data_IF_533563882856
#
_entry.id   IF_533563882856
#
_cell.length_a   1.000
_cell.length_b   1.000
_cell.length_c   1.000
_cell.angle_alpha   90.00
_cell.angle_beta   90.00
_cell.angle_gamma   90.00
#
_symmetry.space_group_name_H-M   'P 1'
#
loop_
_entity.id
_entity.type
_entity.pdbx_description
1 polymer ?
#
# COMPACT_ATOMS: atom_id res chain seq x y z
N UNK A 1 44.62 53.12 -31.94
CA UNK A 1 43.67 54.34 -30.87
C UNK A 1 43.46 53.24 -30.18
N UNK A 2 44.48 52.90 -28.95
CA UNK A 2 44.13 51.40 -28.26
C UNK A 2 43.79 52.02 -26.86
N UNK A 3 42.11 51.45 -26.34
CA UNK A 3 41.73 52.18 -25.30
C UNK A 3 42.28 51.29 -23.82
N UNK A 4 42.61 51.76 -23.09
CA UNK A 4 43.49 51.08 -21.80
C UNK A 4 42.34 51.66 -21.00
N UNK A 5 41.64 50.76 -20.12
CA UNK A 5 40.77 50.64 -19.18
C UNK A 5 41.37 51.25 -17.91
N UNK A 6 41.18 51.76 -17.41
CA UNK A 6 41.80 52.79 -15.68
C UNK A 6 40.62 51.48 -14.48
N UNK A 7 41.45 50.83 -13.91
CA UNK A 7 40.50 50.38 -12.80
C UNK A 7 40.83 51.11 -11.60
N UNK A 8 39.15 51.44 -11.21
CA UNK A 8 39.93 51.97 -10.06
C UNK A 8 39.47 51.64 -8.66
N UNK A 9 40.64 51.78 -7.28
CA UNK A 9 40.63 51.27 -6.52
C UNK A 9 39.85 52.17 -5.39
N UNK A 10 38.78 51.30 -4.91
CA UNK A 10 37.77 52.39 -3.67
C UNK A 10 38.55 51.92 -2.67
N UNK A 11 38.70 53.11 -2.17
CA UNK A 11 39.58 53.06 -0.63
C UNK A 11 38.12 52.21 0.03
N UNK A 12 38.60 51.58 1.46
CA UNK A 12 37.50 50.61 2.18
C UNK A 12 37.64 51.70 3.73
N UNK A 13 37.72 52.50 3.62
CA UNK A 13 38.13 53.40 4.98
C UNK A 13 36.54 54.79 5.90
N UNK A 14 35.52 54.57 4.89
CA UNK A 14 34.96 55.67 5.17
C UNK A 14 33.41 55.40 4.79
N UNK A 15 32.55 54.49 5.73
CA UNK A 15 31.22 54.40 6.07
C UNK A 15 31.19 53.67 7.46
N UNK A 16 31.29 54.08 8.70
CA UNK A 16 30.50 53.66 9.86
C UNK A 16 28.52 53.64 9.97
N UNK A 17 28.65 52.98 10.94
CA UNK A 17 27.17 52.74 11.47
C UNK A 17 25.98 53.53 10.53
N UNK A 18 25.07 52.69 10.01
CA UNK A 18 23.45 52.52 9.97
C UNK A 18 23.25 50.71 9.81
N UNK A 19 23.26 50.37 11.43
CA UNK A 19 22.61 49.32 11.25
C UNK A 19 20.97 49.11 10.69
N UNK A 20 21.07 49.15 9.70
CA UNK A 20 19.89 48.29 9.16
C UNK A 20 20.90 46.76 9.18
N UNK A 21 19.79 45.99 10.46
CA UNK A 21 19.94 44.57 10.44
C UNK A 21 18.93 44.87 9.00
N UNK A 22 19.56 43.91 7.92
CA UNK A 22 18.50 42.83 7.16
C UNK A 22 18.54 41.70 7.64
N UNK A 23 17.11 42.44 8.15
CA UNK A 23 15.82 41.24 9.12
C UNK A 23 15.43 40.02 7.78
N UNK A 24 15.52 39.13 7.61
CA UNK A 24 15.52 38.09 6.71
C UNK A 24 14.17 37.93 6.93
N UNK A 25 13.16 38.25 5.69
CA UNK A 25 11.82 37.99 5.51
C UNK A 25 11.28 37.04 6.64
N UNK A 26 11.06 37.13 8.29
CA UNK A 26 10.27 36.05 9.07
C UNK A 26 8.99 36.09 7.90
N UNK A 27 9.10 34.90 7.95
CA UNK A 27 7.41 33.82 7.00
C UNK A 27 6.71 34.56 6.25
N UNK A 28 6.98 34.92 4.69
CA UNK A 28 5.99 35.11 3.97
C UNK A 28 4.88 34.01 4.25
N UNK A 29 3.92 34.36 5.05
CA UNK A 29 2.82 33.49 4.78
C UNK A 29 2.39 32.84 3.47
N UNK A 30 2.84 31.81 3.19
CA UNK A 30 2.89 31.34 2.44
C UNK A 30 1.02 30.60 2.85
N UNK A 31 0.73 30.73 1.88
CA UNK A 31 -0.87 30.10 2.04
C UNK A 31 -1.28 28.97 2.18
N UNK A 32 -1.76 28.24 3.36
CA UNK A 32 -1.58 27.07 3.21
C UNK A 32 -1.59 25.55 1.98
N UNK A 33 -0.42 25.36 1.47
CA UNK A 33 -0.08 24.72 0.14
C UNK A 33 -1.47 23.25 0.18
N UNK A 34 -2.89 23.30 -0.09
CA UNK A 34 -3.10 22.46 -0.07
C UNK A 34 -2.85 21.44 -1.01
N UNK A 35 -2.80 20.31 -1.17
CA UNK A 35 -2.20 19.25 -2.40
C UNK A 35 -2.98 18.35 -2.61
N UNK A 36 -2.38 17.40 -3.19
CA UNK A 36 -2.79 16.03 -3.93
C UNK A 36 -1.59 15.24 -4.24
N UNK A 37 -1.78 13.85 -4.00
CA UNK A 37 -0.92 12.68 -4.60
C UNK A 37 -1.71 12.24 -5.72
N UNK A 38 -1.36 11.93 -6.93
CA UNK A 38 -2.11 11.14 -7.83
C UNK A 38 -0.78 10.16 -8.63
N UNK A 39 -1.34 8.82 -8.07
CA UNK A 39 -0.27 7.61 -8.63
C UNK A 39 -0.63 7.22 -9.41
N UNK A 40 -0.28 6.95 -10.65
CA UNK A 40 -0.34 5.60 -11.50
C UNK A 40 0.97 4.42 -11.26
N UNK A 41 -0.17 3.93 -10.85
CA UNK A 41 0.55 2.24 -10.13
C UNK A 41 1.02 1.50 -11.32
N UNK A 42 0.60 1.76 -12.65
CA UNK A 42 0.95 0.77 -13.57
C UNK A 42 2.49 1.09 -13.49
N UNK A 43 2.72 2.57 -14.35
CA UNK A 43 4.15 3.09 -14.05
C UNK A 43 4.96 2.87 -12.73
N UNK A 44 4.59 3.41 -11.58
CA UNK A 44 5.45 3.42 -10.61
C UNK A 44 5.47 1.73 -10.56
N UNK A 45 5.30 0.48 -10.99
CA UNK A 45 5.54 -0.78 -10.25
C UNK A 45 6.39 -1.21 -11.05
N UNK A 46 6.09 -1.32 -12.84
CA UNK A 46 6.74 -1.56 -14.09
C UNK A 46 8.13 -0.64 -13.92
N UNK A 47 8.01 0.63 -13.45
CA UNK A 47 9.63 1.11 -13.63
C UNK A 47 10.61 1.16 -12.39
N UNK A 48 9.89 0.62 -11.10
CA UNK A 48 10.36 0.34 -9.57
C UNK A 48 10.64 -1.51 -10.39
N UNK A 49 10.02 -1.96 -10.62
CA UNK A 49 10.00 -3.92 -11.17
C UNK A 49 11.53 -3.52 -12.39
N UNK A 50 11.75 -2.91 -12.67
CA UNK A 50 12.39 -2.65 -13.70
C UNK A 50 13.94 -2.17 -12.86
N UNK A 51 13.84 -1.29 -12.40
CA UNK A 51 14.92 -0.48 -11.98
C UNK A 51 15.75 -1.41 -10.59
N UNK A 52 15.00 -2.34 -9.78
CA UNK A 52 15.66 -3.13 -8.97
C UNK A 52 15.60 -4.58 -9.18
N UNK A 53 14.65 -5.37 -10.14
CA UNK A 53 14.80 -6.63 -10.49
C UNK A 53 15.25 -6.97 -11.82
N UNK A 54 15.10 -5.78 -13.24
CA UNK A 54 15.02 -6.08 -14.35
C UNK A 54 14.01 -6.70 -14.68
N UNK A 55 12.85 -6.13 -14.48
CA UNK A 55 11.56 -7.04 -14.67
C UNK A 55 10.71 -6.26 -14.73
N UNK A 56 9.90 -5.51 -15.95
CA UNK A 56 8.46 -4.76 -15.68
C UNK A 56 7.14 -5.42 -15.55
N UNK A 57 7.56 -6.64 -14.95
CA UNK A 57 6.57 -7.81 -15.47
C UNK A 57 5.92 -7.63 -13.78
N UNK A 58 4.57 -7.36 -13.58
CA UNK A 58 4.26 -7.01 -11.57
C UNK A 58 4.05 -8.57 -11.70
N UNK A 59 4.00 -9.87 -12.09
CA UNK A 59 3.56 -11.10 -11.46
C UNK A 59 5.23 -12.12 -10.91
N UNK A 60 6.47 -10.83 -11.13
CA UNK A 60 7.76 -11.38 -10.72
C UNK A 60 7.69 -11.03 -9.75
N UNK A 61 7.55 -10.08 -8.69
CA UNK A 61 7.24 -9.42 -7.82
C UNK A 61 6.41 -8.87 -6.95
N UNK A 62 6.59 -8.94 -5.40
CA UNK A 62 5.30 -8.51 -4.87
C UNK A 62 5.57 -7.26 -4.09
N UNK A 63 4.41 -6.04 -4.18
CA UNK A 63 5.31 -4.97 -3.21
C UNK A 63 4.47 -4.76 -2.60
N UNK A 64 4.70 -4.25 -1.21
CA UNK A 64 4.06 -3.72 0.13
C UNK A 64 3.68 -2.32 -0.08
N UNK A 65 2.73 -2.09 -0.87
CA UNK A 65 2.00 -0.83 -0.92
C UNK A 65 1.67 -0.44 -0.09
N UNK A 66 1.28 -0.75 1.37
CA UNK A 66 1.08 0.10 2.28
C UNK A 66 2.30 0.98 2.60
N UNK A 67 2.98 0.21 2.39
CA UNK A 67 4.30 1.09 3.35
C UNK A 67 5.10 2.00 2.26
N UNK A 68 4.64 1.63 1.03
CA UNK A 68 4.96 2.43 -0.28
C UNK A 68 4.18 3.99 -0.01
N UNK A 69 2.97 3.74 0.19
CA UNK A 69 1.99 4.78 0.26
C UNK A 69 2.18 5.82 1.31
N UNK A 70 2.44 5.37 2.40
CA UNK A 70 2.69 5.90 3.33
C UNK A 70 4.36 7.06 3.40
N UNK A 71 5.10 6.20 2.59
CA UNK A 71 6.41 6.55 2.66
C UNK A 71 6.48 8.03 1.34
N UNK A 72 5.73 7.38 0.14
CA UNK A 72 5.35 8.70 -1.01
C UNK A 72 4.47 10.28 -0.49
N UNK A 73 3.61 9.87 0.97
CA UNK A 73 2.98 10.68 1.54
C UNK A 73 3.67 11.70 2.43
N UNK A 74 4.58 10.70 3.16
CA UNK A 74 5.74 11.49 3.89
C UNK A 74 6.63 12.59 2.95
N UNK A 75 6.93 11.76 1.85
CA UNK A 75 7.99 12.09 1.10
C UNK A 75 7.45 14.02 0.15
N UNK A 76 6.10 13.39 -0.39
CA UNK A 76 5.39 14.75 -0.11
C UNK A 76 5.60 15.97 0.89
N UNK A 77 4.95 15.64 1.50
CA UNK A 77 5.26 16.30 2.89
C UNK A 77 6.02 17.07 3.44
N UNK A 78 7.36 16.72 3.21
CA UNK A 78 8.74 17.18 3.10
C UNK A 78 8.72 18.20 2.44
N UNK A 79 8.05 18.17 0.93
CA UNK A 79 8.10 18.80 0.35
C UNK A 79 7.36 20.50 -0.09
N UNK A 80 5.61 19.60 0.81
CA UNK A 80 4.50 21.02 0.26
C UNK A 80 3.99 20.90 0.84
N UNK A 81 4.50 20.48 2.84
CA UNK A 81 3.61 20.85 3.81
C UNK A 81 2.92 19.56 4.37
N UNK A 82 1.87 19.87 5.26
CA UNK A 82 1.31 18.86 5.96
C UNK A 82 -0.07 18.87 5.30
N UNK A 83 -0.56 19.70 4.85
CA UNK A 83 -2.11 20.05 4.07
C UNK A 83 -2.28 18.70 2.74
N UNK A 84 -2.32 17.52 2.93
CA UNK A 84 -2.77 17.02 2.21
C UNK A 84 -4.48 16.76 1.91
N UNK A 85 -4.48 17.00 1.01
CA UNK A 85 -6.16 16.66 0.69
C UNK A 85 -6.23 14.62 0.63
N UNK A 86 -5.58 14.42 0.03
CA UNK A 86 -5.71 12.69 -0.05
C UNK A 86 -4.33 12.24 -1.14
N UNK A 87 -4.69 11.12 -1.49
CA UNK A 87 -3.58 9.93 -2.33
C UNK A 87 -4.63 9.67 -3.26
N UNK A 88 -4.34 9.44 -4.33
CA UNK A 88 -5.46 8.49 -5.39
C UNK A 88 -4.56 7.62 -5.58
N UNK A 89 -4.66 6.24 -5.15
CA UNK A 89 -4.34 5.03 -6.19
C UNK A 89 -4.88 4.44 -7.19
N UNK A 90 -4.56 4.60 -8.43
CA UNK A 90 -5.11 4.42 -9.66
C UNK A 90 -4.26 2.97 -10.37
N UNK A 91 -4.73 2.14 -10.03
CA UNK A 91 -4.57 0.71 -10.55
C UNK A 91 -5.81 0.44 -11.16
N UNK A 92 -5.39 -0.93 -11.58
CA UNK A 92 -6.72 -1.68 -12.59
C UNK A 92 -6.84 -3.41 -11.98
N UNK A 93 -7.99 -3.77 -12.24
CA UNK A 93 -8.39 -4.86 -11.70
C UNK A 93 -9.26 -5.61 -12.73
N UNK A 94 -9.74 -6.74 -12.76
CA UNK A 94 -10.16 -7.49 -14.24
C UNK A 94 -12.13 -7.04 -13.69
N UNK A 95 -12.58 -6.85 -14.80
CA UNK A 95 -13.87 -6.45 -14.24
C UNK A 95 -14.46 -5.28 -12.91
N UNK A 96 -13.12 -4.61 -13.10
CA UNK A 96 -12.69 -3.43 -11.75
C UNK A 96 -13.14 -4.23 -9.97
N UNK A 97 -13.34 -5.57 -10.33
CA UNK A 97 -12.95 -6.36 -8.94
C UNK A 97 -11.91 -6.17 -7.90
N UNK A 98 -11.90 -5.78 -7.19
CA UNK A 98 -10.54 -5.21 -6.44
C UNK A 98 -10.05 -6.85 -5.56
N UNK A 99 -8.70 -6.99 -6.15
CA UNK A 99 -7.79 -7.81 -5.27
C UNK A 99 -7.86 -7.69 -3.86
N UNK A 100 -7.67 -8.69 -3.52
CA UNK A 100 -6.99 -8.79 -1.43
C UNK A 100 -6.57 -7.28 -1.13
N UNK A 101 -5.14 -6.90 -1.70
CA UNK A 101 -4.59 -6.04 -1.51
C UNK A 101 -4.75 -4.49 -2.32
N UNK A 102 -5.51 -4.72 -3.21
CA UNK A 102 -6.03 -3.53 -3.35
C UNK A 102 -7.79 -3.10 -2.51
N UNK A 103 -7.92 -3.84 -1.64
CA UNK A 103 -8.74 -3.99 -0.47
C UNK A 103 -8.40 -3.50 0.63
N UNK A 104 -7.27 -3.34 0.94
CA UNK A 104 -6.56 -3.21 2.14
C UNK A 104 -6.08 -1.56 1.60
N UNK A 105 -5.64 -1.65 0.76
CA UNK A 105 -5.22 -0.34 0.17
C UNK A 105 -6.69 0.83 0.14
N UNK A 106 -7.68 0.68 -0.32
CA UNK A 106 -8.95 1.22 -0.49
C UNK A 106 -9.84 1.15 0.89
N UNK A 107 -9.19 0.95 2.11
CA UNK A 107 -9.34 1.12 3.62
C UNK A 107 -8.65 2.01 4.47
N UNK A 108 -7.14 1.86 3.25
CA UNK A 108 -6.23 3.12 4.31
C UNK A 108 -7.05 4.76 4.51
N UNK A 109 -6.38 5.27 5.11
CA UNK A 109 -7.00 7.06 5.44
C UNK A 109 -6.28 7.85 4.00
N UNK A 110 -6.86 8.45 3.98
CA UNK A 110 -6.59 9.67 3.03
C UNK A 110 -6.32 8.63 1.59
N UNK A 111 -6.88 7.87 1.76
CA UNK A 111 -6.54 6.92 0.27
C UNK A 111 -7.52 6.75 -0.25
N UNK A 112 -8.00 7.08 -2.11
CA UNK A 112 -8.51 7.09 -2.85
C UNK A 112 -8.50 5.92 -4.28
N UNK A 113 -8.57 4.43 -3.82
CA UNK A 113 -8.42 3.69 -4.91
C UNK A 113 -9.50 3.99 -6.17
N UNK A 114 -9.05 3.89 -7.12
CA UNK A 114 -9.35 3.71 -8.69
C UNK A 114 -8.98 2.50 -9.68
N UNK A 115 -10.14 2.12 -9.80
CA UNK A 115 -9.71 0.82 -10.47
C UNK A 115 -10.28 1.03 -11.87
N UNK A 116 -9.38 1.35 -12.78
CA UNK A 116 -9.30 0.93 -14.17
C UNK A 116 -9.73 -0.57 -14.34
N UNK A 117 -10.08 -0.81 -16.23
CA UNK A 117 -10.26 -2.09 -15.93
C UNK A 117 -9.18 -3.16 -16.98
N UNK A 118 -8.55 -4.03 -16.25
CA UNK A 118 -8.07 -4.80 -16.66
C UNK A 118 -8.41 -5.98 -18.29
N UNK A 119 -7.80 -6.20 -19.29
CA UNK A 119 -8.33 -6.51 -20.35
C UNK A 119 -8.00 -8.36 -20.09
N UNK A 120 -8.23 -9.08 -21.14
CA UNK A 120 -7.99 -10.22 -21.26
C UNK A 120 -6.41 -10.91 -21.13
N UNK A 121 -5.47 -9.51 -21.90
CA UNK A 121 -4.43 -9.74 -21.81
C UNK A 121 -3.50 -9.40 -20.85
N UNK A 122 -4.31 -8.72 -19.46
CA UNK A 122 -3.47 -8.07 -18.42
C UNK A 122 -3.16 -6.46 -18.72
N UNK A 123 -3.60 -6.21 -19.59
CA UNK A 123 -3.49 -4.76 -20.37
C UNK A 123 -4.50 -3.70 -19.20
N UNK A 124 -3.83 -2.91 -18.73
CA UNK A 124 -4.84 -1.24 -18.01
C UNK A 124 -5.10 -0.81 -19.48
N UNK A 125 -6.57 -0.26 -19.46
CA UNK A 125 -7.49 0.54 -20.09
C UNK A 125 -7.80 1.88 -19.16
N UNK A 126 -7.83 3.09 -19.24
CA UNK A 126 -8.73 3.93 -19.07
C UNK A 126 -8.33 4.30 -17.51
N UNK A 127 -7.28 3.76 -17.36
CA UNK A 127 -6.80 4.84 -15.89
C UNK A 127 -6.03 6.11 -16.24
N UNK A 128 -5.27 6.21 -17.43
CA UNK A 128 -4.87 7.97 -17.75
C UNK A 128 -6.07 8.94 -17.36
N UNK A 129 -7.14 8.47 -18.60
CA UNK A 129 -8.31 9.32 -18.57
C UNK A 129 -9.11 9.62 -16.92
N UNK A 130 -8.62 8.41 -16.00
CA UNK A 130 -9.38 8.97 -14.40
C UNK A 130 -8.19 9.56 -13.94
N UNK A 131 -7.14 9.23 -13.93
CA UNK A 131 -6.27 10.69 -13.93
C UNK A 131 -6.45 12.03 -14.27
N UNK A 132 -6.48 12.27 -15.21
CA UNK A 132 -6.69 13.23 -16.08
C UNK A 132 -8.37 14.02 -15.85
N UNK A 133 -9.41 12.89 -15.38
CA UNK A 133 -10.77 13.45 -14.93
C UNK A 133 -10.46 13.92 -13.55
N UNK A 134 -9.74 13.17 -12.83
CA UNK A 134 -9.79 13.64 -11.24
C UNK A 134 -8.91 14.70 -10.93
N UNK A 135 -7.81 14.90 -11.51
CA UNK A 135 -6.86 16.02 -11.63
C UNK A 135 -7.61 17.32 -12.26
N UNK A 136 -8.39 17.19 -13.48
CA UNK A 136 -8.48 18.64 -13.92
C UNK A 136 -9.81 18.56 -12.60
N UNK A 137 -10.88 18.10 -12.46
CA UNK A 137 -12.24 18.40 -11.41
C UNK A 137 -11.25 18.89 -10.30
N UNK A 138 -10.45 18.45 -9.44
CA UNK A 138 -9.85 19.09 -8.64
C UNK A 138 -9.14 20.43 -8.74
N UNK A 139 -8.59 20.97 -9.70
CA UNK A 139 -7.79 21.93 -10.14
C UNK A 139 -9.11 22.62 -10.56
N UNK A 140 -9.94 22.60 -11.32
CA UNK A 140 -11.49 23.34 -11.69
C UNK A 140 -11.97 23.91 -10.28
N UNK A 141 -12.49 22.89 -9.70
CA UNK A 141 -13.01 23.13 -8.26
C UNK A 141 -11.65 23.87 -6.91
N UNK A 142 -11.09 23.99 -7.72
CA UNK A 142 -9.81 25.17 -6.81
C UNK A 142 -9.66 24.12 -5.40
N UNK A 143 -10.11 22.72 -5.26
CA UNK A 143 -9.75 22.04 -4.12
C UNK A 143 -8.14 21.81 -4.13
N UNK A 144 -7.00 22.06 -4.49
CA UNK A 144 -5.75 21.81 -4.24
C UNK A 144 -5.11 23.56 -5.12
N UNK A 145 -4.01 23.70 -4.69
CA UNK A 145 -3.15 24.35 -4.78
C UNK A 145 -1.42 23.90 -5.83
N UNK A 146 -1.45 22.64 -5.32
CA UNK A 146 -0.35 21.82 -5.79
C UNK A 146 -0.80 20.34 -6.08
N UNK A 147 -0.50 19.62 -6.98
CA UNK A 147 -0.42 18.00 -7.07
C UNK A 147 0.88 17.66 -7.64
N UNK A 148 0.89 16.20 -7.02
CA UNK A 148 2.03 15.28 -7.12
C UNK A 148 1.71 14.18 -8.21
N UNK A 149 1.93 14.06 -9.22
CA UNK A 149 1.81 13.14 -10.14
C UNK A 149 3.37 12.03 -10.44
N UNK A 150 3.09 10.89 -9.62
CA UNK A 150 3.45 9.80 -10.52
C UNK A 150 3.58 9.12 -11.53
N UNK A 151 3.87 9.55 -12.67
CA UNK A 151 3.81 9.11 -13.91
C UNK A 151 5.24 9.20 -14.91
N UNK A 152 5.42 8.75 -15.72
CA UNK A 152 6.19 8.99 -17.02
C UNK A 152 5.80 8.70 -18.44
N UNK A 153 4.26 8.45 -18.66
CA UNK A 153 4.08 8.25 -20.47
C UNK A 153 3.65 10.10 -20.70
N UNK A 154 3.61 10.36 -21.99
CA UNK A 154 3.44 11.55 -22.52
C UNK A 154 1.91 11.55 -22.47
N UNK A 155 1.23 10.14 -22.58
CA UNK A 155 -0.14 10.39 -22.14
C UNK A 155 -0.63 11.20 -21.20
N UNK A 156 0.08 11.61 -19.52
CA UNK A 156 -0.29 11.97 -19.00
C UNK A 156 -0.16 14.36 -18.97
N UNK A 157 0.68 14.11 -20.64
CA UNK A 157 1.09 15.91 -20.62
C UNK A 157 -0.77 16.54 -20.36
N UNK A 158 -1.85 16.08 -21.33
CA UNK A 158 -2.79 16.33 -21.58
C UNK A 158 -3.86 16.79 -20.01
N UNK A 159 -2.97 15.84 -18.91
CA UNK A 159 -3.36 16.09 -17.63
C UNK A 159 -2.99 17.16 -16.36
N UNK A 160 -1.96 17.63 -16.92
CA UNK A 160 -0.74 18.63 -16.78
C UNK A 160 -1.26 19.69 -16.79
N UNK A 161 -1.34 20.15 -18.57
CA UNK A 161 -2.10 20.94 -19.01
C UNK A 161 -3.42 21.32 -18.92
N UNK A 162 -3.99 20.64 -18.27
CA UNK A 162 -5.72 21.19 -18.12
C UNK A 162 -5.54 21.51 -16.29
N UNK A 163 -4.57 20.57 -16.14
CA UNK A 163 -4.45 20.98 -14.21
C UNK A 163 -4.35 22.45 -14.05
N UNK A 164 -3.32 22.88 -14.97
CA UNK A 164 -2.47 23.89 -15.07
C UNK A 164 -3.03 25.51 -15.41
N UNK A 165 -4.32 25.00 -16.19
CA UNK A 165 -5.30 25.93 -16.59
C UNK A 165 -6.02 26.50 -16.07
N UNK A 166 -6.31 26.08 -14.80
CA UNK A 166 -6.60 26.18 -13.11
C UNK A 166 -5.68 26.96 -12.59
N UNK A 167 -4.30 27.19 -12.47
CA UNK A 167 -3.20 27.15 -11.76
C UNK A 167 -3.28 26.76 -10.10
N UNK A 168 -3.24 25.69 -10.77
CA UNK A 168 -2.77 23.93 -10.17
C UNK A 168 -1.04 24.19 -10.64
N UNK A 169 -0.46 23.89 -9.59
CA UNK A 169 1.73 23.48 -9.99
C UNK A 169 1.43 22.25 -9.75
N UNK A 170 2.16 21.50 -11.21
CA UNK A 170 2.27 20.14 -11.31
C UNK A 170 3.87 19.46 -11.23
N UNK A 171 3.74 19.06 -9.74
CA UNK A 171 5.08 17.95 -9.31
C UNK A 171 5.30 16.59 -10.18
N UNK A 172 5.95 16.85 -10.99
CA UNK A 172 6.20 15.49 -11.73
C UNK A 172 7.37 14.19 -10.50
N UNK A 173 6.73 12.95 -10.44
CA UNK A 173 7.47 12.01 -9.74
C UNK A 173 7.61 10.89 -10.77
N UNK A 174 8.88 10.57 -11.09
CA UNK A 174 9.61 9.50 -11.84
C UNK A 174 10.55 8.72 -10.99
N UNK A 175 10.51 7.28 -11.34
CA UNK A 175 11.26 6.36 -10.37
C UNK A 175 12.65 6.32 -11.64
N UNK A 176 13.72 6.54 -10.74
CA UNK A 176 15.64 6.18 -11.50
C UNK A 176 15.27 5.71 -12.69
N UNK A 177 15.50 5.70 -13.74
CA UNK A 177 15.83 4.23 -14.89
C UNK A 177 16.97 3.58 -14.86
N UNK A 178 16.78 2.66 -15.23
CA UNK A 178 18.04 1.83 -14.98
C UNK A 178 18.98 2.03 -16.49
N UNK A 179 18.44 2.61 -16.99
CA UNK A 179 19.32 3.04 -18.16
C UNK A 179 18.17 4.23 -19.14
N UNK A 180 18.37 5.06 -19.61
CA UNK A 180 18.02 6.34 -20.77
C UNK A 180 17.25 7.21 -19.57
N UNK A 181 15.99 7.42 -20.14
CA UNK A 181 14.92 8.04 -19.52
C UNK A 181 13.76 7.25 -19.63
N UNK A 182 12.87 6.87 -18.59
CA UNK A 182 11.60 6.53 -18.25
C UNK A 182 10.21 7.52 -17.90
N UNK A 183 10.90 8.84 -18.68
CA UNK A 183 9.87 9.62 -18.39
C UNK A 183 9.68 10.43 -19.38
N UNK A 184 8.82 11.07 -20.41
CA UNK A 184 8.38 11.25 -21.50
C UNK A 184 8.87 13.29 -21.72
N UNK A 185 9.77 13.62 -22.30
CA UNK A 185 10.62 14.75 -22.53
C UNK A 185 9.67 15.89 -21.98
N UNK A 186 8.47 16.15 -23.24
CA UNK A 186 7.51 16.95 -22.95
C UNK A 186 6.63 16.81 -21.32
N UNK A 187 6.79 15.67 -21.08
CA UNK A 187 5.81 16.01 -19.94
C UNK A 187 6.72 16.93 -18.83
N UNK A 188 7.88 16.36 -18.54
CA UNK A 188 9.06 16.71 -17.82
C UNK A 188 8.88 18.25 -18.09
N UNK A 189 8.90 18.75 -19.13
CA UNK A 189 9.05 20.21 -19.62
C UNK A 189 7.75 21.15 -18.86
N UNK A 190 6.47 20.15 -19.30
CA UNK A 190 5.28 21.00 -19.47
C UNK A 190 5.21 21.24 -17.02
N UNK A 191 5.71 20.30 -16.33
CA UNK A 191 5.67 19.80 -15.53
C UNK A 191 6.48 21.44 -14.60
N UNK A 192 5.66 22.00 -13.13
CA UNK A 192 6.73 22.94 -13.06
C UNK A 192 7.97 22.32 -12.17
N UNK A 193 8.09 21.06 -11.25
CA UNK A 193 9.25 20.66 -10.83
C UNK A 193 9.23 19.07 -10.97
N UNK A 194 10.76 18.32 -10.92
CA UNK A 194 10.57 17.20 -11.24
C UNK A 194 11.63 16.74 -10.11
N UNK A 195 10.49 15.70 -10.10
CA UNK A 195 11.83 14.76 -8.38
C UNK A 195 11.39 12.84 -8.76
N UNK A 196 12.87 12.70 -8.30
CA UNK A 196 13.19 10.94 -8.74
C UNK A 196 13.26 10.40 -7.25
N UNK A 197 12.29 9.23 -7.57
CA UNK A 197 12.32 8.13 -6.77
C UNK A 197 13.69 7.18 -7.16
N UNK A 198 14.58 7.04 -6.13
CA UNK A 198 15.42 6.81 -6.61
C UNK A 198 15.48 5.29 -6.23
N UNK A 199 16.59 4.26 -6.46
CA UNK A 199 17.14 2.86 -5.76
C UNK A 199 16.85 2.74 -4.36
N UNK A 200 17.32 3.51 -3.71
CA UNK A 200 17.18 3.94 -2.09
C UNK A 200 15.63 3.89 -1.41
N UNK A 201 14.61 4.99 -2.12
CA UNK A 201 13.62 4.87 -1.75
C UNK A 201 12.84 4.12 -2.43
N UNK A 202 12.84 3.04 -3.36
CA UNK A 202 11.77 2.49 -3.70
C UNK A 202 12.42 0.68 -3.12
N UNK A 203 13.07 0.65 -3.01
CA UNK A 203 13.67 -1.20 -2.72
C UNK A 203 13.37 -1.36 -1.34
N UNK A 204 12.80 -0.99 -0.06
CA UNK A 204 12.34 -1.45 1.10
C UNK A 204 11.00 -2.06 0.71
N UNK A 205 10.00 -1.59 -0.63
CA UNK A 205 8.59 -2.04 -0.82
C UNK A 205 8.65 -3.30 -1.61
N UNK A 206 10.17 -3.90 -2.56
CA UNK A 206 9.77 -4.77 -3.67
C UNK A 206 10.47 -5.97 -2.89
N UNK A 207 10.11 -7.05 -3.61
CA UNK A 207 10.68 -8.30 -3.28
C UNK A 207 10.20 -9.13 -3.87
N UNK A 208 11.39 -10.02 -5.01
CA UNK A 208 11.15 -10.78 -5.89
C UNK A 208 9.92 -11.96 -5.53
N UNK A 209 9.18 -12.33 -6.22
CA UNK A 209 8.58 -13.49 -6.22
C UNK A 209 9.08 -14.46 -6.75
N UNK A 210 9.80 -15.29 -5.66
CA UNK A 210 10.80 -16.54 -5.82
C UNK A 210 9.73 -17.41 -7.05
N UNK A 211 10.49 -18.09 -7.72
CA UNK A 211 10.63 -19.48 -8.49
C UNK A 211 10.95 -20.25 -7.38
N UNK A 212 9.25 -21.08 -7.12
CA UNK A 212 9.45 -22.13 -6.54
C UNK A 212 10.60 -22.95 -6.49
N UNK A 213 11.57 -22.59 -6.02
CA UNK A 213 12.91 -23.42 -5.87
C UNK A 213 12.48 -24.91 -4.86
N UNK A 214 12.32 -26.25 -5.48
CA UNK A 214 12.18 -27.02 -4.67
C UNK A 214 13.43 -27.72 -3.88
N UNK A 215 12.58 -27.37 -2.52
CA UNK A 215 13.68 -27.61 -1.38
C UNK A 215 14.56 -28.85 -1.66
N UNK A 216 15.40 -29.04 -1.96
CA UNK A 216 16.33 -30.32 -2.08
C UNK A 216 16.27 -31.38 -0.63
N UNK A 217 15.66 -32.72 -0.96
CA UNK A 217 15.65 -33.74 0.48
C UNK A 217 16.85 -33.44 1.49
N UNK A 218 17.98 -32.52 1.20
CA UNK A 218 19.29 -32.67 2.36
C UNK A 218 18.77 -31.58 3.05
N UNK A 219 17.87 -30.30 2.70
CA UNK A 219 17.62 -29.36 3.64
C UNK A 219 16.62 -29.43 4.39
N UNK A 220 16.03 -30.33 4.10
CA UNK A 220 15.34 -31.17 5.40
C UNK A 220 15.89 -31.68 6.40
N UNK A 221 16.69 -32.29 6.19
CA UNK A 221 17.38 -33.10 7.42
C UNK A 221 18.05 -32.84 8.74
N UNK A 222 18.76 -31.36 8.28
CA UNK A 222 19.88 -30.79 9.34
C UNK A 222 19.42 -30.20 10.15
N UNK A 223 18.30 -30.47 11.38
CA UNK A 223 19.38 -29.28 12.78
C UNK A 223 18.15 -29.64 14.09
N UNK A 224 17.75 -30.66 15.02
CA UNK A 224 17.46 -30.50 16.64
C UNK A 224 18.70 -30.85 17.09
N UNK A 225 18.47 -29.89 17.97
CA UNK A 225 18.92 -30.24 19.37
C UNK A 225 17.35 -30.23 20.27
N UNK A 226 16.86 -31.06 21.08
CA UNK A 226 16.27 -31.47 22.66
C UNK A 226 16.44 -30.81 23.60
N UNK A 227 15.19 -30.04 24.43
CA UNK A 227 15.09 -29.52 25.47
C UNK A 227 14.37 -30.15 26.59
N UNK A 228 14.64 -30.74 27.23
CA UNK A 228 13.65 -31.32 28.13
C UNK A 228 12.91 -30.86 29.63
N UNK A 229 12.26 -30.06 29.84
CA UNK A 229 10.98 -30.26 31.04
C UNK A 229 10.33 -31.15 31.54
N UNK A 230 10.28 -31.18 33.13
CA UNK A 230 9.60 -32.38 33.86
C UNK A 230 7.95 -32.03 34.29
N UNK A 231 7.06 -32.74 34.45
CA UNK A 231 5.98 -33.07 35.19
C UNK A 231 5.64 -32.72 36.28
N UNK A 232 4.71 -32.05 36.86
CA UNK A 232 3.83 -31.99 38.28
C UNK A 232 2.84 -31.78 38.21
N UNK A 233 2.24 -32.68 39.00
CA UNK A 233 0.71 -33.05 39.23
C UNK A 233 0.24 -32.10 39.93
N UNK A 234 -1.56 -31.82 39.77
CA UNK A 234 -1.96 -31.05 41.38
C UNK A 234 -3.40 -31.16 40.99
N UNK A 235 -4.06 -31.67 42.32
CA UNK A 235 -6.11 -32.59 42.19
C UNK A 235 -6.67 -31.27 42.44
N UNK A 236 -7.84 -31.41 42.05
CA UNK A 236 -9.16 -30.83 43.18
C UNK A 236 -9.39 -31.60 44.15
N UNK A 237 -10.81 -31.41 44.78
CA UNK A 237 -12.07 -30.80 44.41
C UNK A 237 -12.51 -29.49 45.65
N UNK A 238 -13.69 -29.46 45.77
CA UNK A 238 -15.02 -29.34 45.12
C UNK A 238 -15.67 -27.59 45.45
N UNK A 239 -16.84 -27.59 45.11
CA UNK A 239 -17.62 -26.49 44.96
C UNK A 239 -18.74 -26.39 46.01
N UNK A 240 -19.25 -25.61 46.32
CA UNK A 240 -20.78 -25.31 46.70
C UNK A 240 -21.56 -24.30 46.21
N UNK A 241 -22.64 -25.14 45.23
CA UNK A 241 -23.94 -24.64 44.50
C UNK A 241 -25.05 -23.28 45.52
N UNK A 242 -25.91 -23.08 44.49
CA UNK A 242 -26.14 -21.74 43.88
C UNK A 242 -27.87 -20.99 44.38
N UNK A 243 -28.09 -19.97 44.46
CA UNK A 243 -29.66 -19.11 44.30
C UNK A 243 -29.32 -18.57 42.82
N UNK A 244 -31.18 -18.52 42.30
CA UNK A 244 -31.19 -18.61 40.72
C UNK A 244 -31.57 -16.78 40.37
N UNK A 245 -30.89 -16.49 39.20
CA UNK A 245 -31.46 -15.45 38.50
C UNK A 245 -31.77 -16.04 37.20
N UNK A 246 -33.14 -15.05 36.37
CA UNK A 246 -33.61 -15.66 35.03
C UNK A 246 -32.73 -15.99 34.16
N UNK A 247 -32.93 -17.35 33.16
CA UNK A 247 -32.63 -17.51 32.11
C UNK A 247 -32.69 -17.01 31.30
N UNK A 248 -31.74 -16.26 30.90
CA UNK A 248 -31.39 -15.58 29.00
C UNK A 248 -30.58 -17.04 28.57
N UNK A 249 -31.56 -17.51 28.04
CA UNK A 249 -30.65 -18.29 26.95
C UNK A 249 -29.12 -18.54 26.74
N UNK A 250 -28.44 -18.93 27.41
CA UNK A 250 -26.85 -18.27 26.71
C UNK A 250 -26.31 -19.37 25.52
N UNK A 251 -26.38 -18.74 24.45
CA UNK A 251 -25.78 -19.75 23.23
C UNK A 251 -25.02 -20.59 23.31
N UNK A 252 -24.99 -21.73 23.33
CA UNK A 252 -24.14 -22.86 23.77
C UNK A 252 -22.57 -22.62 22.89
N UNK A 253 -21.61 -22.50 23.74
CA UNK A 253 -20.31 -22.42 23.34
C UNK A 253 -19.91 -23.24 21.82
N UNK A 254 -19.89 -22.41 20.40
CA UNK A 254 -20.08 -23.96 19.42
C UNK A 254 -19.05 -24.81 19.50
N UNK A 255 -19.51 -25.72 18.91
CA UNK A 255 -18.79 -27.00 18.25
C UNK A 255 -17.31 -26.45 18.37
N UNK A 256 -16.06 -27.04 18.06
CA UNK A 256 -15.05 -26.31 17.38
C UNK A 256 -14.64 -26.80 16.35
N UNK A 257 -15.25 -28.30 16.16
CA UNK A 257 -15.45 -28.88 14.65
C UNK A 257 -16.21 -28.11 13.77
N UNK A 258 -16.90 -27.69 14.42
CA UNK A 258 -18.24 -26.91 13.33
C UNK A 258 -17.68 -25.64 12.36
N UNK A 259 -17.00 -25.06 13.72
CA UNK A 259 -16.30 -23.77 13.42
C UNK A 259 -15.49 -23.40 12.29
N UNK A 260 -14.17 -24.51 12.54
CA UNK A 260 -13.37 -24.80 11.80
C UNK A 260 -13.79 -25.47 10.35
N UNK A 261 -14.93 -26.10 10.62
CA UNK A 261 -15.69 -26.42 9.06
C UNK A 261 -16.10 -25.10 8.10
N UNK A 262 -16.85 -23.79 8.82
CA UNK A 262 -16.97 -22.64 8.44
C UNK A 262 -16.00 -21.98 8.32
N UNK A 263 -14.57 -21.61 8.69
CA UNK A 263 -13.36 -21.46 8.11
C UNK A 263 -13.05 -22.17 6.79
N UNK A 264 -13.45 -23.31 6.92
CA UNK A 264 -12.94 -23.91 5.46
C UNK A 264 -13.72 -23.73 4.68
N UNK A 265 -15.10 -23.87 4.86
CA UNK A 265 -15.97 -23.02 3.68
C UNK A 265 -15.96 -21.53 2.95
N UNK A 266 -16.12 -20.93 4.05
CA UNK A 266 -15.46 -19.36 3.64
C UNK A 266 -14.09 -19.24 2.81
N UNK A 267 -13.35 -19.56 3.39
CA UNK A 267 -12.25 -19.79 2.44
C UNK A 267 -12.54 -20.61 0.84
N UNK A 268 -13.47 -21.71 0.79
CA UNK A 268 -13.68 -22.24 -0.56
C UNK A 268 -14.97 -21.64 -1.25
N UNK A 269 -15.50 -20.86 -0.32
CA UNK A 269 -16.29 -19.55 -1.21
C UNK A 269 -15.44 -18.65 -1.71
N UNK A 270 -14.55 -17.98 -0.91
CA UNK A 270 -13.91 -16.80 -1.51
C UNK A 270 -12.99 -17.20 -2.80
N UNK A 271 -12.31 -18.05 -2.63
CA UNK A 271 -11.93 -18.80 -3.58
C UNK A 271 -12.58 -19.39 -5.11
N UNK A 272 -13.24 -19.73 -4.72
CA UNK A 272 -14.93 -19.72 -6.39
C UNK A 272 -14.94 -18.08 -6.65
N UNK A 273 -15.43 -17.44 -5.78
CA UNK A 273 -15.82 -15.88 -6.27
C UNK A 273 -14.68 -15.35 -6.26
N UNK A 274 -13.73 -15.19 -5.75
CA UNK A 274 -12.95 -14.22 -5.37
C UNK A 274 -11.48 -14.03 -6.49
N UNK A 275 -11.14 -15.67 -6.67
CA UNK A 275 -10.74 -16.34 -8.05
C UNK A 275 -9.06 -16.93 -7.04
N UNK A 276 -8.63 -17.98 -7.23
CA UNK A 276 -7.80 -19.14 -6.67
C UNK A 276 -6.35 -17.75 -6.74
N UNK A 277 -5.81 -16.76 -7.69
CA UNK A 277 -4.25 -16.22 -7.40
C UNK A 277 -4.56 -15.29 -6.33
N UNK A 278 -5.92 -14.54 -6.06
CA UNK A 278 -6.46 -13.43 -5.56
C UNK A 278 -5.94 -14.04 -3.64
N UNK A 279 -6.34 -14.96 -4.12
CA UNK A 279 -6.14 -15.51 -2.62
C UNK A 279 -4.84 -16.43 -2.34
N UNK A 280 -4.37 -16.67 -3.34
CA UNK A 280 -2.98 -17.39 -3.12
C UNK A 280 -1.84 -15.73 -2.26
N UNK A 281 -2.55 -14.47 -2.63
CA UNK A 281 -1.78 -13.88 -2.58
C UNK A 281 -1.84 -14.07 -0.89
N UNK A 282 -2.27 -14.08 -0.08
CA UNK A 282 -2.40 -13.83 1.53
C UNK A 282 -1.55 -15.17 1.68
N UNK A 283 -0.99 -16.00 0.80
CA UNK A 283 0.26 -16.66 1.48
C UNK A 283 1.86 -15.65 1.04
N UNK A 284 2.41 -16.52 2.50
CA UNK A 284 2.51 -17.82 3.03
C UNK A 284 1.50 -17.82 4.07
N UNK A 285 0.60 -16.66 4.61
CA UNK A 285 0.18 -16.64 5.89
C UNK A 285 1.39 -16.76 7.19
N UNK A 286 0.88 -17.16 8.54
CA UNK A 286 -0.83 -17.22 8.89
C UNK A 286 -1.59 -15.82 9.19
N UNK A 287 -1.09 -14.39 9.27
CA UNK A 287 -1.30 -13.40 9.55
C UNK A 287 -2.22 -12.77 8.12
N UNK A 288 -3.46 -12.51 8.27
CA UNK A 288 -4.38 -12.05 8.10
C UNK A 288 -4.69 -10.57 8.07
N UNK A 289 -4.49 -9.55 6.60
CA UNK A 289 -4.31 -8.14 6.78
C UNK A 289 -5.94 -7.75 7.53
N UNK A 290 -5.94 -6.93 8.37
CA UNK A 290 -7.36 -6.32 9.70
C UNK A 290 -8.19 -6.47 8.50
N UNK A 291 -8.15 -5.96 7.44
CA UNK A 291 -9.67 -6.11 6.24
C UNK A 291 -10.53 -7.39 6.43
N UNK A 292 -9.64 -8.28 5.82
CA UNK A 292 -9.43 -9.71 4.99
C UNK A 292 -10.24 -10.54 6.57
N UNK A 293 -9.41 -10.20 7.33
CA UNK A 293 -9.62 -10.78 8.93
C UNK A 293 -11.22 -10.55 9.22
N UNK A 294 -11.45 -9.24 9.37
CA UNK A 294 -12.91 -8.74 9.63
C UNK A 294 -13.48 -9.01 9.11
N UNK A 295 -13.68 -9.64 7.33
CA UNK A 295 -14.27 -9.73 6.41
C UNK A 295 -14.74 -11.23 6.71
N UNK A 296 -13.75 -12.01 6.87
CA UNK A 296 -13.66 -13.76 7.41
C UNK A 296 -14.73 -13.82 8.50
N UNK A 297 -14.33 -12.99 9.57
CA UNK A 297 -15.30 -13.55 10.97
C UNK A 297 -16.63 -12.91 10.52
N UNK A 298 -17.05 -11.40 9.86
CA UNK A 298 -18.60 -10.82 9.64
C UNK A 298 -19.24 -12.55 8.38
N UNK A 299 -18.30 -13.26 7.50
CA UNK A 299 -18.96 -14.22 6.89
C UNK A 299 -18.96 -15.25 7.66
N UNK A 300 -18.35 -15.54 8.60
CA UNK A 300 -17.98 -16.84 9.26
C UNK A 300 -19.43 -16.74 9.83
N UNK A 301 -19.71 -15.20 10.78
CA UNK A 301 -20.95 -14.99 11.87
C UNK A 301 -21.76 -15.12 11.53
N UNK A 302 -22.32 -14.89 9.78
CA UNK A 302 -23.65 -14.64 9.06
C UNK A 302 -23.61 -16.38 8.53
N UNK A 303 -22.75 -17.20 8.29
CA UNK A 303 -23.06 -18.69 8.10
C UNK A 303 -23.48 -19.72 9.57
N UNK A 304 -22.79 -19.17 10.25
CA UNK A 304 -22.87 -19.74 11.70
C UNK A 304 -24.25 -19.09 12.40
N UNK A 305 -24.96 -18.04 12.50
CA UNK A 305 -26.54 -17.59 12.58
C UNK A 305 -25.77 -16.80 14.20
N UNK A 306 -24.62 -17.12 14.51
CA UNK A 306 -24.48 -16.53 15.99
C UNK A 306 -23.34 -15.27 16.16
N UNK A 307 -22.84 -14.43 17.05
CA UNK A 307 -21.96 -13.55 17.05
C UNK A 307 -20.35 -14.59 17.88
N UNK A 308 -19.75 -13.75 16.86
CA UNK A 308 -17.99 -14.74 17.55
C UNK A 308 -17.34 -13.65 18.18
N UNK A 309 -18.04 -12.16 18.62
CA UNK A 309 -17.36 -11.14 19.63
C UNK A 309 -17.26 -11.68 20.90
N UNK A 310 -18.25 -12.46 21.78
CA UNK A 310 -17.71 -12.93 22.92
C UNK A 310 -16.73 -14.32 22.66
N UNK A 311 -16.76 -14.91 21.60
CA UNK A 311 -15.56 -16.16 21.86
C UNK A 311 -14.55 -16.17 20.89
N UNK A 312 -13.50 -15.68 21.75
CA UNK A 312 -12.03 -15.32 21.20
C UNK A 312 -11.11 -16.57 20.74
N UNK A 313 -11.87 -17.88 21.23
CA UNK A 313 -11.44 -19.03 20.85
C UNK A 313 -11.86 -19.67 19.76
N UNK A 314 -12.81 -19.04 19.37
CA UNK A 314 -14.18 -18.79 17.81
C UNK A 314 -13.18 -18.57 16.61
N UNK A 315 -12.87 -17.29 17.02
CA UNK A 315 -12.07 -16.43 15.85
C UNK A 315 -10.87 -17.34 15.70
N UNK A 316 -10.45 -17.74 16.90
CA UNK A 316 -8.81 -18.11 15.86
C UNK A 316 -9.60 -19.75 15.32
N UNK A 317 -10.27 -20.81 15.33
CA UNK A 317 -10.77 -21.94 15.06
C UNK A 317 -11.07 -21.27 13.61
N UNK A 318 -12.42 -20.22 13.26
CA UNK A 318 -12.25 -19.71 12.30
C UNK A 318 -11.06 -19.58 11.01
N UNK A 319 -10.43 -19.18 11.70
CA UNK A 319 -8.95 -18.51 11.02
C UNK A 319 -8.07 -19.87 10.65
N UNK A 320 -8.17 -20.98 11.70
CA UNK A 320 -7.91 -21.83 11.35
C UNK A 320 -8.02 -22.31 10.15
N UNK A 321 -9.58 -23.22 10.80
CA UNK A 321 -10.40 -23.42 9.23
C UNK A 321 -9.98 -22.86 7.95
N UNK A 322 -9.87 -21.72 7.94
CA UNK A 322 -9.74 -20.69 6.46
C UNK A 322 -8.55 -20.87 6.10
N UNK A 323 -7.32 -20.91 6.95
CA UNK A 323 -6.01 -21.00 6.66
C UNK A 323 -5.52 -22.82 6.13
N UNK A 324 -6.38 -23.97 6.46
CA UNK A 324 -6.27 -25.01 6.27
C UNK A 324 -7.19 -25.58 4.96
N UNK A 325 -7.80 -24.73 4.68
CA UNK A 325 -8.64 -24.95 3.75
C UNK A 325 -7.40 -24.47 2.25
N UNK A 326 -7.24 -23.00 2.37
CA UNK A 326 -6.10 -22.04 1.69
C UNK A 326 -4.82 -23.19 1.57
N UNK A 327 -4.38 -23.51 2.36
CA UNK A 327 -3.10 -24.21 2.00
C UNK A 327 -3.02 -25.65 1.82
N UNK A 328 -4.60 -26.50 1.54
CA UNK A 328 -5.17 -27.34 0.64
C UNK A 328 -5.12 -26.98 -0.45
N UNK A 329 -5.24 -26.06 -0.74
CA UNK A 329 -5.97 -25.58 -2.42
C UNK A 329 -4.20 -25.31 -2.95
N UNK A 330 -3.62 -25.18 -2.29
CA UNK A 330 -2.36 -24.16 -2.67
C UNK A 330 -1.09 -25.75 -2.74
N UNK A 331 -1.63 -26.93 -1.96
CA UNK A 331 -0.82 -27.69 -1.92
C UNK A 331 0.52 -27.92 -0.93
N UNK A 332 0.14 -27.02 -0.24
CA UNK A 332 1.28 -26.44 0.85
C UNK A 332 0.68 -26.96 2.37
N UNK A 333 2.19 -27.39 2.91
CA UNK A 333 2.34 -27.63 4.32
C UNK A 333 2.12 -26.23 5.25
N UNK A 334 1.36 -26.59 6.28
CA UNK A 334 1.29 -25.15 7.79
C UNK A 334 2.04 -24.88 8.19
N UNK A 335 2.89 -23.73 8.34
CA UNK A 335 4.18 -23.23 9.09
C UNK A 335 3.29 -22.83 10.60
N UNK A 336 3.79 -24.79 11.03
CA UNK A 336 4.21 -25.06 11.89
C UNK A 336 2.27 -25.17 13.07
N UNK A 337 1.70 -25.88 13.26
CA UNK A 337 0.43 -26.38 14.46
C UNK A 337 -0.59 -27.49 14.19
N UNK A 338 -0.09 -28.65 14.69
CA UNK A 338 -1.28 -29.31 15.02
C UNK A 338 -1.78 -30.35 14.17
N UNK A 339 -1.98 -31.21 13.67
CA UNK A 339 -2.60 -32.09 12.87
C UNK A 339 -3.45 -32.99 14.23
#
# INVERSE_FOLDING_TARGET
MTVMWQNVHADPSLCHDVGMSVQEPADRHLLPRRYTVLVDVGYLYAASGELLLGTSNRSEFKVDAERMIHALIAQAASGLGADLLRLYWFDAARDRVPTIDQRVIAQMAQVKLRLGNLNLRGQQKGVDAQIRSDLETLARHRSVTDAVLVAGDEDMLSAVEAAQSYGVRVHLWGVEPPYGTNQAERLVWESDTVYTLDAEFVRPYFAPTGRIRTPTPAEVFSGRPAIALPAAQVSAPPEPRPVPAARRAHPQPPDRLEIVEIGEYVAQKWILTRGRDNIGDLLPGPLLPTVIDKELLVEAEKELGISLRPFEKARLWVRDGFWSRVYREFGLARPNGEG
#
